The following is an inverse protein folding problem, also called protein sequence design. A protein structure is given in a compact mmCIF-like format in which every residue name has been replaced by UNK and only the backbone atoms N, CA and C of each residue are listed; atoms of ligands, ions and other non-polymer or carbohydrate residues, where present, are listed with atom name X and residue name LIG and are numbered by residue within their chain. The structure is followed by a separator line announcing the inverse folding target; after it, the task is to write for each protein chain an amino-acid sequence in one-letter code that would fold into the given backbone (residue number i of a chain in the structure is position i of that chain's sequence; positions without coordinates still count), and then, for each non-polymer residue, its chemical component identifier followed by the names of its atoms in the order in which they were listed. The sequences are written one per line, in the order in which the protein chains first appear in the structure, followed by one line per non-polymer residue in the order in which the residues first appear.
data_IF_002354036647
#
_entry.id   IF_002354036647
#
_cell.length_a   1.000
_cell.length_b   1.000
_cell.length_c   1.000
_cell.angle_alpha   90.00
_cell.angle_beta   90.00
_cell.angle_gamma   90.00
#
_symmetry.space_group_name_H-M   'P 1'
#
loop_
_entity.id
_entity.type
_entity.pdbx_description
1 polymer ?
#
# COMPACT_ATOMS: atom_id res chain seq x y z
N UNK A 1 -22.26 71.19 -13.79
CA UNK A 1 -22.22 70.21 -12.46
C UNK A 1 -22.26 68.54 -13.08
N UNK A 2 -21.00 68.00 -13.22
CA UNK A 2 -20.67 66.66 -13.77
C UNK A 2 -20.76 65.64 -12.60
N UNK A 3 -21.86 64.65 -12.98
CA UNK A 3 -21.97 63.60 -11.99
C UNK A 3 -21.32 62.67 -12.17
N UNK A 4 -20.52 62.39 -11.51
CA UNK A 4 -20.15 61.15 -11.48
C UNK A 4 -20.43 59.89 -11.22
N UNK A 5 -21.16 58.79 -11.84
CA UNK A 5 -21.59 57.34 -11.45
C UNK A 5 -20.43 56.66 -10.72
N UNK A 6 -20.04 56.19 -9.90
CA UNK A 6 -18.76 55.33 -9.51
C UNK A 6 -19.88 54.09 -9.17
N UNK A 7 -19.63 53.37 -10.10
CA UNK A 7 -20.06 51.78 -10.18
C UNK A 7 -19.15 51.33 -9.53
N UNK A 8 -19.60 50.64 -7.58
CA UNK A 8 -19.13 50.00 -6.97
C UNK A 8 -19.03 48.56 -7.46
N UNK A 9 -18.16 48.27 -7.95
CA UNK A 9 -18.28 46.68 -8.20
C UNK A 9 -17.99 45.56 -7.07
N UNK A 10 -19.46 45.32 -6.56
CA UNK A 10 -19.04 44.11 -5.30
C UNK A 10 -18.32 43.22 -6.01
N UNK A 11 -16.97 42.59 -5.84
CA UNK A 11 -16.88 41.54 -6.31
C UNK A 11 -17.05 40.02 -4.91
N UNK A 12 -18.14 39.40 -5.27
CA UNK A 12 -18.47 38.47 -4.24
C UNK A 12 -17.59 37.27 -4.76
N UNK A 13 -17.20 37.26 -3.40
CA UNK A 13 -15.99 35.80 -3.46
C UNK A 13 -16.59 34.99 -3.05
N UNK A 14 -17.31 34.36 -4.27
CA UNK A 14 -18.17 32.89 -4.04
C UNK A 14 -16.94 31.71 -4.27
N UNK A 15 -16.68 31.33 -2.84
CA UNK A 15 -16.04 30.04 -2.28
C UNK A 15 -16.57 29.20 -2.75
N UNK A 16 -16.84 28.35 -3.84
CA UNK A 16 -16.88 27.07 -4.28
C UNK A 16 -16.51 26.12 -3.38
N UNK A 17 -16.82 25.82 -2.63
CA UNK A 17 -16.14 24.30 -2.26
C UNK A 17 -16.94 23.07 -2.94
N UNK A 18 -15.14 23.52 -3.26
CA UNK A 18 -14.92 21.75 -4.08
C UNK A 18 -14.86 20.75 -3.06
N UNK A 19 -16.73 19.53 -3.55
CA UNK A 19 -16.43 18.26 -2.53
C UNK A 19 -15.45 17.98 -3.43
N UNK A 20 -14.04 17.47 -3.18
CA UNK A 20 -13.56 16.64 -3.23
C UNK A 20 -13.52 15.37 -3.12
N UNK A 21 -13.72 14.45 -4.17
CA UNK A 21 -14.12 13.37 -3.94
C UNK A 21 -13.29 12.35 -2.88
N UNK A 22 -13.27 11.72 -2.03
CA UNK A 22 -12.23 10.97 -1.50
C UNK A 22 -12.15 9.92 -2.11
N UNK A 23 -10.95 10.12 -2.94
CA UNK A 23 -10.13 8.61 -3.54
C UNK A 23 -9.17 8.00 -2.63
N UNK A 24 -9.59 6.79 -2.45
CA UNK A 24 -8.25 5.97 -1.29
C UNK A 24 -8.14 4.89 -2.36
N UNK A 25 -6.63 4.05 -2.13
CA UNK A 25 -6.19 2.68 -2.58
C UNK A 25 -5.88 2.46 -1.43
N UNK A 26 -6.86 1.04 -1.18
CA UNK A 26 -6.72 0.35 0.07
C UNK A 26 -5.57 -1.06 -0.51
N UNK A 27 -4.50 -1.24 0.26
CA UNK A 27 -3.40 -2.34 -0.09
C UNK A 27 -4.15 -2.90 1.08
N UNK A 28 -4.17 -4.47 0.95
CA UNK A 28 -4.21 -5.43 2.01
C UNK A 28 -3.71 -6.73 1.74
N UNK A 29 -3.32 -7.41 2.82
CA UNK A 29 -2.86 -8.69 2.84
C UNK A 29 -3.15 -9.50 3.81
N UNK A 30 -3.54 -10.39 3.90
CA UNK A 30 -3.89 -11.54 5.24
C UNK A 30 -3.52 -12.78 5.36
N UNK A 31 -3.37 -13.55 6.31
CA UNK A 31 -2.53 -15.01 5.68
C UNK A 31 -1.70 -15.58 5.43
N UNK A 32 -0.49 -14.79 5.39
CA UNK A 32 0.59 -14.78 5.40
C UNK A 32 0.85 -15.63 6.04
N UNK A 33 1.22 -16.32 6.69
CA UNK A 33 1.68 -18.08 6.86
C UNK A 33 3.13 -18.06 7.33
N UNK A 34 4.04 -16.99 7.77
CA UNK A 34 5.26 -17.24 7.59
C UNK A 34 6.07 -17.38 6.13
N UNK A 35 5.00 -17.18 5.11
CA UNK A 35 5.40 -16.94 3.91
C UNK A 35 6.61 -15.50 3.31
N UNK A 36 8.11 -15.67 3.98
CA UNK A 36 8.99 -14.10 3.69
C UNK A 36 9.23 -14.13 2.05
N UNK A 37 9.72 -15.64 2.19
CA UNK A 37 10.28 -16.14 0.70
C UNK A 37 9.14 -15.99 -0.10
N UNK A 38 9.66 -15.97 -1.61
CA UNK A 38 8.22 -16.42 -2.94
C UNK A 38 8.10 -17.99 -2.44
N UNK A 39 6.67 -18.43 -3.30
CA UNK A 39 6.37 -19.75 -2.54
C UNK A 39 6.43 -19.96 -4.20
N UNK A 40 5.64 -21.16 -4.40
CA UNK A 40 5.21 -21.59 -5.66
C UNK A 40 3.86 -21.46 -5.96
N UNK A 41 3.25 -21.92 -6.79
CA UNK A 41 2.25 -20.93 -7.15
C UNK A 41 0.94 -21.69 -6.11
N UNK A 42 1.23 -23.18 -5.51
CA UNK A 42 0.74 -23.70 -4.02
C UNK A 42 1.38 -23.64 -2.79
N UNK A 43 1.80 -22.81 -2.95
CA UNK A 43 2.33 -22.03 -1.63
C UNK A 43 3.57 -22.97 -0.18
N UNK A 44 3.54 -23.66 -2.02
CA UNK A 44 5.00 -24.70 -1.05
C UNK A 44 6.28 -23.74 -1.29
N UNK A 45 7.74 -24.21 -1.14
CA UNK A 45 8.82 -23.89 -1.61
C UNK A 45 8.61 -23.79 -3.00
N UNK A 46 9.56 -22.15 -3.17
CA UNK A 46 9.85 -22.19 -4.88
C UNK A 46 11.21 -23.10 -4.94
N UNK A 47 10.35 -24.13 -6.02
CA UNK A 47 11.31 -25.12 -6.35
C UNK A 47 12.88 -24.19 -7.62
N UNK A 48 13.81 -25.12 -8.42
CA UNK A 48 14.70 -24.25 -9.27
C UNK A 48 14.06 -24.62 -10.49
N UNK A 49 12.86 -25.40 -10.93
CA UNK A 49 11.91 -25.32 -11.92
C UNK A 49 10.68 -24.68 -12.01
N UNK A 50 10.39 -23.62 -10.47
CA UNK A 50 9.42 -22.76 -10.87
C UNK A 50 10.30 -22.06 -10.74
N UNK A 51 11.48 -21.41 -10.55
CA UNK A 51 12.10 -20.16 -10.76
C UNK A 51 12.30 -19.91 -12.03
N UNK A 52 12.61 -21.26 -12.93
CA UNK A 52 12.73 -21.00 -14.47
C UNK A 52 12.36 -20.58 -15.54
N UNK A 53 10.85 -20.91 -14.90
CA UNK A 53 9.04 -21.05 -15.46
C UNK A 53 8.85 -19.67 -15.24
N UNK A 54 9.14 -18.73 -14.35
CA UNK A 54 8.95 -17.70 -13.79
C UNK A 54 7.57 -17.60 -13.10
N UNK A 55 7.67 -18.55 -12.44
CA UNK A 55 6.41 -19.64 -11.15
C UNK A 55 6.17 -19.29 -10.28
N UNK A 56 7.25 -18.48 -9.48
CA UNK A 56 7.04 -18.25 -8.10
C UNK A 56 6.66 -16.85 -8.13
N UNK A 57 5.59 -16.82 -6.48
CA UNK A 57 4.90 -16.10 -6.71
C UNK A 57 5.14 -15.45 -5.34
N UNK A 58 4.36 -13.90 -4.91
CA UNK A 58 4.46 -13.64 -3.45
C UNK A 58 5.95 -13.21 -2.82
N UNK A 59 5.95 -13.91 -1.48
CA UNK A 59 7.21 -13.30 -0.83
C UNK A 59 6.82 -11.89 -0.44
N UNK A 60 7.92 -11.25 0.88
CA UNK A 60 7.65 -9.85 1.13
C UNK A 60 8.48 -9.04 0.74
N UNK A 61 9.65 -9.57 -0.25
CA UNK A 61 10.10 -8.41 -1.19
C UNK A 61 9.26 -7.90 -2.16
N UNK A 62 8.44 -8.74 -2.59
CA UNK A 62 7.48 -8.25 -3.86
C UNK A 62 6.41 -7.85 -3.52
N UNK A 63 6.11 -8.42 -2.38
CA UNK A 63 4.70 -7.22 -1.03
C UNK A 63 5.52 -5.72 -1.26
N UNK A 64 6.47 -6.07 -1.06
CA UNK A 64 6.79 -4.14 -0.48
C UNK A 64 7.33 -3.29 -1.81
N UNK A 65 8.00 -4.32 -2.78
CA UNK A 65 7.76 -3.72 -4.31
C UNK A 65 6.51 -2.82 -4.46
N UNK A 66 5.67 -3.85 -4.34
CA UNK A 66 4.15 -3.11 -4.59
C UNK A 66 3.73 -1.89 -4.14
N UNK A 67 4.02 -2.15 -2.56
CA UNK A 67 3.28 -1.27 -1.47
C UNK A 67 3.84 0.15 -1.74
N UNK A 68 5.44 0.08 -2.09
CA UNK A 68 6.26 1.33 -2.53
C UNK A 68 5.85 1.83 -3.58
N UNK A 69 5.50 0.89 -4.70
CA UNK A 69 4.96 1.24 -6.10
C UNK A 69 3.88 2.36 -6.19
N UNK A 70 2.76 1.61 -5.34
CA UNK A 70 1.98 2.60 -4.74
C UNK A 70 1.81 4.02 -4.00
N UNK A 71 2.55 3.89 -3.30
CA UNK A 71 3.31 4.69 -2.38
C UNK A 71 3.67 6.34 -2.81
N UNK A 72 4.27 5.65 -3.65
CA UNK A 72 5.60 6.62 -4.96
C UNK A 72 4.44 7.04 -5.76
N UNK A 73 3.42 6.56 -6.94
CA UNK A 73 2.72 7.30 -7.44
C UNK A 73 1.57 8.01 -6.74
N UNK A 74 1.19 7.44 -5.61
CA UNK A 74 0.88 8.89 -4.83
C UNK A 74 1.41 10.26 -4.60
N UNK A 75 2.44 9.86 -4.16
CA UNK A 75 3.43 11.47 -3.94
C UNK A 75 3.52 11.84 -5.14
N UNK A 76 3.75 11.39 -6.44
CA UNK A 76 3.88 12.17 -7.54
C UNK A 76 2.29 12.40 -7.92
N UNK A 77 1.10 12.08 -7.24
CA UNK A 77 0.07 12.90 -7.92
C UNK A 77 -0.48 12.12 -8.76
N UNK A 78 0.19 10.87 -8.86
CA UNK A 78 -0.37 10.32 -10.07
C UNK A 78 -1.42 8.83 -10.09
N UNK A 79 -1.97 9.11 -8.48
CA UNK A 79 -2.93 8.12 -7.88
C UNK A 79 -3.40 8.14 -6.91
N UNK A 80 -4.26 8.00 -6.02
CA UNK A 80 -5.32 8.02 -4.99
C UNK A 80 -4.09 7.89 -3.44
N UNK A 81 -4.35 8.20 -2.68
CA UNK A 81 -3.74 8.38 -1.27
C UNK A 81 -3.67 6.83 -0.81
N UNK A 82 -2.55 6.25 -0.32
CA UNK A 82 -3.06 4.56 0.16
C UNK A 82 -3.06 4.29 1.31
N UNK A 83 -3.88 3.40 2.01
CA UNK A 83 -3.91 2.56 3.20
C UNK A 83 -3.41 1.73 2.67
N UNK A 84 -2.38 1.03 3.75
CA UNK A 84 -2.30 -0.44 3.66
C UNK A 84 -2.54 -1.23 4.87
N UNK A 85 -2.60 -1.87 4.51
CA UNK A 85 -3.57 -3.11 5.82
C UNK A 85 -2.48 -4.57 6.10
N UNK A 86 -2.75 -5.12 6.98
CA UNK A 86 -2.21 -6.31 7.24
C UNK A 86 -3.50 -7.00 8.21
N UNK A 87 -4.25 -7.93 7.62
CA UNK A 87 -5.29 -8.66 8.79
C UNK A 87 -4.88 -9.72 9.02
N UNK A 88 -4.16 -9.32 10.00
CA UNK A 88 -3.15 -10.68 10.86
C UNK A 88 -2.86 -12.42 10.13
N UNK A 89 -2.17 -12.98 10.70
CA UNK A 89 -1.99 -14.89 10.64
C UNK A 89 -0.58 -14.37 9.66
N UNK A 90 0.25 -13.58 10.04
CA UNK A 90 1.68 -13.33 9.62
C UNK A 90 2.06 -14.25 9.99
N UNK A 91 1.59 -14.71 11.55
CA UNK A 91 2.87 -15.80 12.08
C UNK A 91 2.77 -17.34 11.59
N UNK A 92 3.26 -18.31 12.28
CA UNK A 92 3.48 -19.60 11.89
C UNK A 92 3.20 -19.86 10.45
N UNK A 93 3.75 -21.21 9.78
CA UNK A 93 3.16 -21.72 8.56
C UNK A 93 4.68 -22.40 8.06
N UNK A 94 5.95 -21.49 8.27
CA UNK A 94 7.05 -21.90 7.76
C UNK A 94 8.04 -22.19 8.58
N UNK A 95 9.18 -23.22 8.11
CA UNK A 95 10.42 -22.80 9.61
C UNK A 95 11.13 -21.65 9.66
N UNK A 96 10.64 -20.69 9.26
CA UNK A 96 11.20 -19.11 9.43
C UNK A 96 10.44 -18.95 10.80
N UNK A 97 9.60 -19.07 10.93
CA UNK A 97 8.23 -18.96 12.31
C UNK A 97 9.07 -20.03 13.27
N UNK A 98 9.63 -21.03 13.38
CA UNK A 98 10.33 -22.18 13.55
C UNK A 98 11.25 -21.56 14.50
N UNK A 99 12.40 -20.82 13.42
CA UNK A 99 13.47 -20.97 14.10
C UNK A 99 13.53 -19.66 14.92
N UNK A 100 12.77 -18.02 13.65
CA UNK A 100 12.78 -17.07 14.32
C UNK A 100 11.96 -16.06 15.02
N UNK A 101 11.08 -17.30 15.06
CA UNK A 101 9.50 -16.73 16.27
C UNK A 101 9.27 -15.53 16.16
N UNK A 102 8.40 -15.01 16.63
CA UNK A 102 8.16 -13.41 16.49
C UNK A 102 9.09 -12.56 16.21
N UNK A 103 10.17 -12.63 16.17
CA UNK A 103 11.49 -11.29 15.82
C UNK A 103 11.48 -11.41 13.89
N UNK A 104 10.93 -12.44 13.24
CA UNK A 104 11.19 -12.56 11.62
C UNK A 104 10.00 -11.37 11.54
N UNK A 105 8.49 -11.94 11.80
CA UNK A 105 7.79 -11.15 11.94
C UNK A 105 7.23 -9.77 11.74
N UNK A 106 7.74 -9.63 13.02
CA UNK A 106 7.87 -7.75 13.38
C UNK A 106 8.88 -6.96 12.58
N UNK A 107 10.20 -7.89 12.29
CA UNK A 107 11.07 -7.36 11.41
C UNK A 107 10.36 -6.64 9.74
N UNK A 108 9.89 -7.79 9.21
CA UNK A 108 9.74 -7.73 8.09
C UNK A 108 7.81 -7.01 7.85
N UNK A 109 7.35 -7.11 8.75
CA UNK A 109 6.11 -6.19 8.67
C UNK A 109 6.32 -4.65 9.55
N UNK A 110 7.55 -4.83 10.03
CA UNK A 110 8.02 -2.94 10.07
C UNK A 110 8.36 -2.48 8.93
N UNK A 111 9.18 -3.12 8.30
CA UNK A 111 9.90 -3.25 7.15
C UNK A 111 8.85 -2.43 5.71
N UNK A 112 7.45 -3.30 6.15
CA UNK A 112 6.71 -3.04 5.01
C UNK A 112 5.00 -1.96 5.17
N UNK A 113 5.55 -1.59 6.79
CA UNK A 113 5.04 -0.41 7.05
C UNK A 113 3.38 -0.19 7.20
N UNK A 114 3.00 -0.93 7.57
CA UNK A 114 1.68 -1.48 7.49
C UNK A 114 0.77 -0.03 8.29
N UNK A 115 -0.39 0.82 7.96
CA UNK A 115 -0.78 1.51 8.94
C UNK A 115 -1.84 0.86 10.01
N UNK A 116 -2.13 -0.11 9.92
CA UNK A 116 -2.79 -1.60 10.38
C UNK A 116 -2.79 -2.57 10.16
N UNK A 117 -2.46 -3.46 11.48
CA UNK A 117 -2.15 -4.50 11.64
C UNK A 117 -3.07 -5.73 12.58
#
# INVERSE_FOLDING_TARGET
MKLYLILFLIVVNVNSSLSENLDLLILHNNDMHGRFEETSARSGKCQPEDKKLQNCVGGIARVAHVIRQARKAAQEGKGPQVLYLNGGDTYTGTPWFSVHKWKIVVEFLNLLEPNAV
#
